data_IF_147622038573
#
_entry.id   IF_147622038573
#
_cell.length_a   1.000
_cell.length_b   1.000
_cell.length_c   1.000
_cell.angle_alpha   90.00
_cell.angle_beta   90.00
_cell.angle_gamma   90.00
#
_symmetry.space_group_name_H-M   'P 1'
#
loop_
_entity.id
_entity.type
_entity.pdbx_description
1 polymer ?
#
# COMPACT_ATOMS: atom_id res chain seq x y z
N UNK A 1 -32.38 28.23 -14.35
CA UNK A 1 -32.77 28.50 -13.08
C UNK A 1 -32.74 29.22 -12.67
N UNK A 2 -33.81 29.93 -11.68
CA UNK A 2 -33.93 31.20 -11.39
C UNK A 2 -33.11 31.46 -10.03
N UNK A 3 -32.29 32.30 -10.13
CA UNK A 3 -31.36 32.61 -8.73
C UNK A 3 -32.18 33.57 -6.93
N UNK A 4 -31.83 33.75 -6.33
CA UNK A 4 -32.47 34.02 -5.26
C UNK A 4 -32.65 35.14 -5.61
N UNK A 5 -33.88 35.68 -5.18
CA UNK A 5 -34.26 37.27 -5.06
C UNK A 5 -33.43 38.28 -4.53
N UNK A 6 -33.13 39.58 -4.79
CA UNK A 6 -32.17 40.28 -4.24
C UNK A 6 -32.88 40.41 -3.01
N UNK A 7 -33.96 40.40 -2.04
CA UNK A 7 -34.15 40.51 -0.94
C UNK A 7 -34.49 39.56 -0.01
N UNK A 8 -34.22 38.12 -0.39
CA UNK A 8 -33.47 36.74 0.21
C UNK A 8 -31.86 36.83 -0.15
N UNK A 9 -31.02 37.55 -0.81
CA UNK A 9 -29.51 37.69 -0.49
C UNK A 9 -29.49 38.95 0.43
N UNK A 10 -29.89 39.64 0.36
CA UNK A 10 -30.08 40.91 1.45
C UNK A 10 -30.15 40.30 3.21
N UNK A 11 -31.41 39.84 3.38
CA UNK A 11 -32.00 39.19 4.55
C UNK A 11 -30.37 38.34 4.96
N UNK A 12 -29.94 37.07 3.91
CA UNK A 12 -28.94 36.23 4.49
C UNK A 12 -27.76 36.79 4.86
N UNK A 13 -27.43 37.89 4.04
CA UNK A 13 -26.20 38.65 4.56
C UNK A 13 -26.38 39.38 5.70
N UNK A 14 -27.86 39.90 6.61
CA UNK A 14 -27.71 40.57 7.72
C UNK A 14 -28.03 39.67 8.78
N UNK A 15 -28.53 38.28 8.32
CA UNK A 15 -28.67 37.02 9.70
C UNK A 15 -27.68 35.68 9.87
N UNK A 16 -26.70 35.89 8.78
CA UNK A 16 -25.81 34.58 8.31
C UNK A 16 -24.95 34.62 10.11
N UNK A 17 -24.51 35.74 10.06
CA UNK A 17 -23.46 35.85 11.51
C UNK A 17 -24.00 35.46 12.85
N UNK A 18 -23.34 34.77 13.30
CA UNK A 18 -23.82 33.70 14.79
C UNK A 18 -24.85 32.86 14.94
N UNK A 19 -25.65 32.46 13.42
CA UNK A 19 -26.46 31.49 13.19
C UNK A 19 -26.54 30.24 12.52
N UNK A 20 -26.87 29.24 13.19
CA UNK A 20 -26.57 28.05 12.42
C UNK A 20 -27.24 27.91 11.20
N UNK A 21 -26.65 27.56 10.08
CA UNK A 21 -27.31 27.51 8.88
C UNK A 21 -28.65 26.42 8.94
N UNK A 22 -28.97 25.72 9.32
CA UNK A 22 -30.26 24.93 9.48
C UNK A 22 -30.86 25.70 10.37
N UNK A 23 -30.86 26.68 10.87
CA UNK A 23 -31.38 27.85 11.39
C UNK A 23 -32.00 29.64 10.08
N UNK A 24 -31.11 29.70 9.76
CA UNK A 24 -30.71 30.58 8.81
C UNK A 24 -32.03 29.98 7.82
N UNK A 25 -31.78 28.79 7.34
CA UNK A 25 -32.67 28.59 6.23
C UNK A 25 -33.98 28.51 6.77
N UNK A 26 -34.43 27.84 7.62
CA UNK A 26 -35.59 28.24 8.26
C UNK A 26 -36.30 29.81 8.30
N UNK A 27 -35.38 30.70 9.08
CA UNK A 27 -35.75 32.10 9.12
C UNK A 27 -35.91 32.65 7.69
N UNK A 28 -35.07 32.05 6.42
CA UNK A 28 -35.53 32.74 5.25
C UNK A 28 -36.70 31.90 4.48
N UNK A 29 -37.09 31.18 4.94
CA UNK A 29 -38.14 30.16 4.57
C UNK A 29 -39.23 30.94 5.13
N UNK A 30 -39.36 30.96 6.45
CA UNK A 30 -40.99 31.74 7.29
C UNK A 30 -41.19 32.85 6.53
N UNK A 31 -39.91 33.91 6.31
CA UNK A 31 -39.76 35.24 5.68
C UNK A 31 -40.38 35.35 4.15
N UNK A 32 -39.74 34.46 3.60
CA UNK A 32 -40.30 34.48 2.29
C UNK A 32 -40.73 33.34 1.18
N UNK A 33 -41.10 32.11 2.32
CA UNK A 33 -41.83 31.42 1.83
C UNK A 33 -41.11 30.24 1.01
N UNK A 34 -41.40 28.65 0.94
CA UNK A 34 -40.46 27.82 0.39
C UNK A 34 -39.94 27.83 -0.99
N UNK A 35 -40.33 28.85 -1.63
CA UNK A 35 -39.53 28.87 -3.21
C UNK A 35 -38.16 29.13 -2.81
N UNK A 36 -37.24 29.75 -1.67
CA UNK A 36 -36.50 29.25 -1.39
C UNK A 36 -35.73 28.26 -1.46
N UNK A 37 -35.15 27.23 -1.62
CA UNK A 37 -34.82 26.11 -1.89
C UNK A 37 -33.35 25.91 -1.18
N UNK A 38 -33.72 25.10 -0.23
CA UNK A 38 -32.46 24.91 0.96
C UNK A 38 -30.82 25.04 0.17
N UNK A 39 -30.95 24.32 -1.25
CA UNK A 39 -29.19 24.15 -1.91
C UNK A 39 -29.50 25.58 -2.66
N UNK A 40 -30.24 26.19 -2.50
CA UNK A 40 -29.61 27.80 -3.66
C UNK A 40 -29.51 28.53 -2.07
N UNK A 41 -29.96 28.31 -1.18
CA UNK A 41 -29.15 29.07 0.16
C UNK A 41 -28.01 28.97 0.16
N UNK A 42 -27.59 27.32 0.63
CA UNK A 42 -26.01 27.00 0.50
C UNK A 42 -25.19 27.24 -0.26
N UNK A 43 -25.83 27.39 -2.04
CA UNK A 43 -24.95 27.56 -2.65
C UNK A 43 -24.45 28.99 -2.70
N UNK A 44 -25.26 29.98 -2.40
CA UNK A 44 -25.61 31.26 -2.15
C UNK A 44 -23.98 31.96 -1.19
N UNK A 45 -24.77 31.18 0.06
CA UNK A 45 -23.34 31.17 1.51
C UNK A 45 -22.65 30.81 1.27
N UNK A 46 -22.21 29.77 0.24
CA UNK A 46 -21.11 29.15 -0.18
C UNK A 46 -19.69 29.69 -0.94
N UNK A 47 -20.63 30.02 -2.56
CA UNK A 47 -19.97 30.89 -3.22
C UNK A 47 -19.52 32.49 -2.88
N UNK A 48 -20.47 33.01 -1.92
CA UNK A 48 -19.81 34.15 -1.16
C UNK A 48 -19.53 34.42 0.14
N UNK A 49 -18.56 32.79 0.33
CA UNK A 49 -17.88 32.55 1.38
C UNK A 49 -18.26 33.47 2.51
N UNK A 50 -19.55 33.11 3.07
CA UNK A 50 -20.48 33.27 4.00
C UNK A 50 -19.70 32.84 5.53
N UNK A 51 -19.18 32.93 6.54
CA UNK A 51 -18.48 32.01 7.44
C UNK A 51 -19.47 32.93 8.47
N UNK A 52 -20.53 31.96 9.31
CA UNK A 52 -21.08 32.03 10.35
C UNK A 52 -20.66 32.40 11.86
N UNK A 53 -19.35 31.83 11.79
CA UNK A 53 -18.02 32.30 12.90
C UNK A 53 -18.59 31.47 13.41
N UNK A 54 -19.46 30.40 13.91
CA UNK A 54 -19.75 29.19 14.78
C UNK A 54 -18.51 28.41 14.73
N UNK A 55 -17.93 27.93 15.59
CA UNK A 55 -17.19 26.63 15.93
C UNK A 55 -17.78 25.53 15.47
N UNK A 56 -17.74 24.67 14.67
CA UNK A 56 -18.49 23.46 14.21
C UNK A 56 -17.87 22.22 14.89
N UNK A 57 -16.81 22.29 15.73
CA UNK A 57 -16.29 21.35 16.11
C UNK A 57 -16.61 20.86 17.72
N UNK A 58 -16.92 19.53 17.48
CA UNK A 58 -17.53 18.96 18.78
C UNK A 58 -16.58 19.45 19.89
N UNK A 59 -17.65 19.72 20.97
CA UNK A 59 -16.72 20.35 22.24
C UNK A 59 -16.13 19.39 22.84
N UNK A 60 -15.12 19.78 23.40
CA UNK A 60 -14.41 18.49 24.54
C UNK A 60 -15.46 18.19 25.52
N UNK A 61 -15.41 16.91 25.83
CA UNK A 61 -16.64 16.49 26.62
C UNK A 61 -18.34 15.85 26.11
N UNK A 62 -18.44 16.19 24.68
CA UNK A 62 -19.11 15.72 24.22
C UNK A 62 -19.33 13.94 24.48
N UNK A 63 -20.69 13.89 24.64
CA UNK A 63 -20.61 12.05 24.38
C UNK A 63 -21.49 11.85 23.32
N UNK A 64 -20.77 10.96 21.94
CA UNK A 64 -21.69 11.23 20.93
C UNK A 64 -22.89 10.09 21.38
N UNK A 65 -23.93 10.03 20.63
CA UNK A 65 -25.55 9.74 21.44
C UNK A 65 -25.11 8.13 21.14
N UNK A 66 -24.34 7.28 20.40
CA UNK A 66 -23.85 5.84 20.08
C UNK A 66 -22.69 5.16 21.30
N UNK A 67 -22.25 6.22 21.87
CA UNK A 67 -21.59 5.79 22.80
C UNK A 67 -22.16 4.71 23.61
N UNK A 68 -21.41 3.30 23.79
CA UNK A 68 -21.66 2.37 24.49
C UNK A 68 -22.98 1.50 23.75
N UNK A 69 -23.44 2.05 22.47
CA UNK A 69 -24.37 1.05 21.62
C UNK A 69 -23.70 0.55 20.70
N UNK A 70 -24.49 -0.60 20.94
CA UNK A 70 -23.92 -1.04 19.52
C UNK A 70 -24.67 -1.07 18.41
N UNK A 71 -23.94 -0.20 17.19
CA UNK A 71 -24.75 -0.30 16.06
C UNK A 71 -25.80 -1.14 15.51
N UNK A 72 -27.19 -1.00 15.75
CA UNK A 72 -27.73 -1.29 14.97
C UNK A 72 -28.07 -2.10 13.21
N UNK A 73 -27.67 -3.15 13.62
CA UNK A 73 -27.58 -3.93 12.11
C UNK A 73 -25.68 -4.43 11.89
N UNK A 74 -25.58 -4.55 12.99
CA UNK A 74 -23.85 -5.12 12.78
C UNK A 74 -23.70 -6.70 12.93
N UNK A 75 -25.11 -6.99 13.34
CA UNK A 75 -25.20 -8.81 12.92
C UNK A 75 -24.76 -8.78 11.84
N UNK A 76 -24.58 -10.51 11.47
CA UNK A 76 -23.94 -10.74 10.60
C UNK A 76 -25.16 -10.61 9.27
N UNK A 77 -24.44 -9.33 8.01
CA UNK A 77 -25.25 -9.65 7.11
C UNK A 77 -24.82 -10.80 6.36
N UNK A 78 -25.89 -10.82 5.38
CA UNK A 78 -25.95 -12.56 4.93
C UNK A 78 -24.67 -12.48 3.58
N UNK A 79 -24.13 -11.49 3.20
CA UNK A 79 -22.89 -11.20 2.37
C UNK A 79 -21.76 -11.19 3.53
N UNK A 80 -21.52 -11.21 4.73
CA UNK A 80 -20.57 -11.21 5.32
C UNK A 80 -19.82 -12.95 5.21
N UNK A 81 -18.49 -12.56 5.15
CA UNK A 81 -17.95 -14.11 5.25
C UNK A 81 -17.63 -14.58 6.70
N UNK A 82 -18.47 -15.86 7.05
CA UNK A 82 -18.12 -16.46 8.37
C UNK A 82 -16.93 -16.63 8.68
N UNK A 83 -16.20 -16.68 9.93
CA UNK A 83 -15.37 -16.93 10.60
C UNK A 83 -14.70 -18.04 10.30
N UNK A 84 -13.67 -18.67 9.94
CA UNK A 84 -13.81 -19.77 8.94
C UNK A 84 -13.92 -20.20 7.85
N UNK A 85 -14.32 -18.94 6.83
CA UNK A 85 -14.85 -19.55 6.19
C UNK A 85 -13.21 -19.46 5.03
N UNK A 86 -13.83 -20.26 3.65
CA UNK A 86 -12.54 -20.28 3.00
C UNK A 86 -13.43 -19.86 1.14
N UNK A 87 -12.05 -18.71 1.18
CA UNK A 87 -12.61 -18.03 -0.47
C UNK A 87 -12.37 -19.00 -1.39
N UNK A 88 -13.09 -18.70 -2.50
CA UNK A 88 -13.45 -19.40 -3.26
C UNK A 88 -11.85 -19.63 -4.52
N UNK A 89 -11.07 -18.93 -4.25
CA UNK A 89 -9.27 -18.64 -4.67
C UNK A 89 -8.70 -19.47 -3.88
N UNK A 90 -9.29 -20.34 -2.33
CA UNK A 90 -8.20 -20.76 -1.38
C UNK A 90 -7.33 -21.96 -2.30
N UNK A 91 -6.13 -21.94 -2.22
CA UNK A 91 -5.20 -22.97 -2.04
C UNK A 91 -4.44 -23.62 -1.18
N UNK A 92 -4.83 -25.15 -0.82
CA UNK A 92 -4.23 -25.80 -0.12
C UNK A 92 -2.99 -26.03 0.28
N UNK A 93 -2.29 -25.67 1.23
CA UNK A 93 -0.90 -26.24 1.70
C UNK A 93 -0.20 -27.29 0.35
N UNK A 94 1.09 -27.05 -0.15
CA UNK A 94 1.15 -27.89 -1.38
C UNK A 94 1.33 -27.13 -2.51
N UNK A 95 0.27 -26.57 -2.53
CA UNK A 95 -0.51 -25.94 -4.28
C UNK A 95 1.03 -25.09 -4.69
N UNK A 96 1.53 -25.10 -5.68
CA UNK A 96 2.36 -24.56 -6.43
C UNK A 96 1.93 -23.80 -7.47
N UNK A 97 2.21 -22.48 -7.85
CA UNK A 97 2.39 -21.41 -8.61
C UNK A 97 3.35 -20.50 -9.12
N UNK A 98 3.21 -20.48 -10.37
CA UNK A 98 4.24 -19.33 -11.05
C UNK A 98 3.46 -17.63 -10.62
N UNK A 99 4.71 -17.03 -9.84
CA UNK A 99 4.08 -15.51 -9.45
C UNK A 99 4.66 -14.69 -10.21
N UNK A 100 4.10 -13.90 -10.16
CA UNK A 100 4.80 -12.53 -11.18
C UNK A 100 6.10 -12.00 -11.38
N UNK A 101 6.88 -12.73 -10.85
CA UNK A 101 8.46 -12.13 -11.12
C UNK A 101 8.80 -13.60 -11.88
N UNK A 102 7.79 -14.43 -12.19
CA UNK A 102 7.87 -15.83 -13.38
C UNK A 102 8.64 -16.59 -12.44
N UNK A 103 9.13 -17.55 -10.88
CA UNK A 103 9.20 -18.24 -9.86
C UNK A 103 8.36 -18.90 -9.62
N UNK A 104 8.56 -20.33 -9.62
CA UNK A 104 7.53 -21.06 -8.61
C UNK A 104 7.45 -20.76 -7.11
N UNK A 105 6.67 -20.86 -6.42
CA UNK A 105 6.41 -20.66 -5.28
C UNK A 105 5.49 -21.87 -4.84
N UNK A 106 5.42 -22.35 -3.73
CA UNK A 106 4.87 -23.11 -2.82
C UNK A 106 4.45 -22.74 -1.42
N UNK A 107 3.30 -23.01 -1.43
CA UNK A 107 2.25 -22.86 -0.36
C UNK A 107 2.74 -23.57 0.80
N UNK A 108 3.59 -23.30 2.05
CA UNK A 108 4.14 -23.92 3.37
C UNK A 108 3.07 -23.47 4.40
N UNK A 109 2.51 -23.00 4.58
CA UNK A 109 1.33 -22.56 5.63
C UNK A 109 0.07 -21.23 5.58
N UNK A 110 -0.74 -21.91 6.41
CA UNK A 110 -2.37 -20.85 6.20
C UNK A 110 -1.78 -19.59 6.89
N UNK A 111 -2.16 -18.81 6.66
CA UNK A 111 -3.36 -18.39 5.43
C UNK A 111 -2.60 -18.41 4.30
N UNK A 112 -1.75 -17.73 3.96
CA UNK A 112 -0.78 -17.74 2.86
C UNK A 112 0.18 -17.10 2.56
N UNK A 113 1.48 -18.02 3.46
CA UNK A 113 2.40 -18.25 3.66
C UNK A 113 3.25 -18.91 2.33
N UNK A 114 3.82 -18.21 1.62
CA UNK A 114 4.69 -18.93 0.17
C UNK A 114 6.27 -19.10 0.15
N UNK A 115 6.72 -19.91 -0.22
CA UNK A 115 7.84 -20.32 -0.17
C UNK A 115 8.69 -20.34 -1.63
N UNK A 116 9.95 -19.55 -1.89
CA UNK A 116 10.43 -20.44 -3.51
C UNK A 116 10.80 -21.83 -3.28
N UNK A 117 10.24 -22.27 -4.48
CA UNK A 117 10.49 -23.86 -4.62
C UNK A 117 12.04 -24.10 -4.78
N UNK A 118 13.00 -23.02 -5.73
CA UNK A 118 14.41 -23.12 -5.59
C UNK A 118 15.47 -22.84 -4.10
N UNK A 119 14.73 -21.95 -3.33
CA UNK A 119 15.32 -22.01 -1.94
C UNK A 119 15.25 -23.00 -1.28
N UNK A 120 13.64 -23.47 -1.10
CA UNK A 120 13.57 -25.33 -0.33
C UNK A 120 14.45 -25.83 -0.42
N UNK A 121 14.82 -26.01 -2.51
CA UNK A 121 15.39 -27.42 -2.37
C UNK A 121 16.77 -27.04 -2.33
N UNK A 122 17.40 -25.67 -2.40
CA UNK A 122 18.59 -25.08 -2.01
C UNK A 122 18.83 -25.82 -0.66
N UNK A 123 17.46 -25.35 0.28
CA UNK A 123 18.18 -25.38 2.26
C UNK A 123 17.71 -26.96 2.16
N UNK A 124 17.00 -27.90 1.70
CA UNK A 124 17.10 -29.03 1.81
C UNK A 124 18.66 -29.93 1.54
N UNK A 125 19.46 -29.27 0.96
CA UNK A 125 20.96 -29.86 0.30
C UNK A 125 21.85 -29.74 1.17
N UNK A 126 21.86 -27.57 1.35
CA UNK A 126 22.78 -27.29 1.96
C UNK A 126 22.99 -26.67 3.51
N UNK A 127 21.22 -26.84 3.60
CA UNK A 127 20.94 -26.57 4.84
C UNK A 127 20.77 -25.05 4.96
N UNK A 128 20.32 -23.92 5.79
CA UNK A 128 19.41 -23.08 5.86
C UNK A 128 20.34 -21.50 5.19
N UNK A 129 19.81 -21.07 4.36
CA UNK A 129 20.22 -19.93 3.94
C UNK A 129 20.96 -18.88 4.27
N UNK A 130 21.82 -18.19 4.67
CA UNK A 130 22.17 -17.33 5.42
C UNK A 130 21.54 -15.93 5.52
N UNK A 131 21.77 -14.98 5.80
CA UNK A 131 21.04 -13.75 6.18
C UNK A 131 22.14 -12.66 5.44
N UNK A 132 21.51 -11.95 4.29
CA UNK A 132 21.49 -11.31 3.35
C UNK A 132 22.76 -12.34 1.99
N UNK A 133 21.76 -13.39 2.19
CA UNK A 133 22.02 -14.62 0.56
C UNK A 133 21.09 -14.80 0.40
N UNK A 134 20.95 -15.20 -1.53
CA UNK A 134 19.77 -15.19 -2.08
C UNK A 134 20.38 -16.55 -3.07
N UNK A 135 19.49 -17.62 -3.50
CA UNK A 135 19.90 -18.38 -4.19
C UNK A 135 19.46 -18.43 -5.78
N UNK A 136 20.44 -18.03 -6.70
CA UNK A 136 19.99 -18.06 -8.04
C UNK A 136 20.16 -19.25 -8.79
N UNK A 137 19.27 -18.92 -10.24
CA UNK A 137 19.74 -20.07 -11.32
C UNK A 137 20.67 -19.37 -12.33
N UNK A 138 21.98 -20.34 -11.79
CA UNK A 138 22.71 -20.56 -13.03
C UNK A 138 23.11 -20.45 -13.78
N UNK A 139 22.10 -20.96 -14.55
CA UNK A 139 21.73 -20.76 -16.07
C UNK A 139 20.65 -19.87 -16.56
N UNK A 140 20.13 -18.87 -15.60
CA UNK A 140 19.28 -18.66 -15.96
C UNK A 140 18.14 -18.44 -15.76
N UNK A 141 17.83 -20.08 -16.27
CA UNK A 141 16.20 -20.81 -16.32
C UNK A 141 15.72 -20.93 -14.77
N UNK A 142 14.25 -20.33 -14.31
CA UNK A 142 13.66 -20.28 -13.35
C UNK A 142 13.27 -21.66 -13.41
N UNK A 143 12.63 -22.87 -13.75
CA UNK A 143 12.16 -23.58 -14.04
C UNK A 143 13.72 -25.04 -13.94
N UNK A 144 14.75 -24.60 -14.06
CA UNK A 144 15.74 -25.28 -13.75
C UNK A 144 16.01 -25.69 -12.15
N UNK A 145 15.60 -26.69 -11.43
CA UNK A 145 15.78 -27.02 -9.93
C UNK A 145 17.01 -27.99 -10.05
N UNK A 146 17.39 -28.31 -10.65
CA UNK A 146 18.83 -29.65 -10.33
C UNK A 146 19.59 -27.96 -9.28
N UNK A 147 20.45 -29.49 -7.91
CA UNK A 147 20.77 -28.79 -7.54
C UNK A 147 21.94 -27.89 -7.68
N UNK A 148 22.82 -28.48 -8.79
CA UNK A 148 23.92 -27.91 -9.51
C UNK A 148 23.81 -26.66 -10.18
N UNK A 149 22.92 -26.31 -10.60
CA UNK A 149 22.32 -25.45 -11.00
C UNK A 149 22.45 -24.47 -9.96
N UNK A 150 21.39 -24.43 -9.09
CA UNK A 150 20.97 -23.72 -7.19
C UNK A 150 22.49 -22.71 -6.80
N UNK A 151 22.81 -21.86 -7.30
CA UNK A 151 24.24 -20.81 -6.62
C UNK A 151 23.63 -20.16 -5.59
N UNK A 152 24.33 -20.21 -4.47
CA UNK A 152 24.09 -19.07 -3.22
C UNK A 152 25.14 -18.13 -3.53
N UNK A 153 24.91 -16.93 -3.47
CA UNK A 153 25.34 -15.44 -3.62
C UNK A 153 24.25 -14.31 -2.78
N UNK A 154 25.63 -13.49 -2.40
CA UNK A 154 25.21 -12.57 -1.42
C UNK A 154 24.55 -11.50 -2.33
N UNK A 155 23.38 -10.68 -1.98
CA UNK A 155 23.13 -9.77 -2.72
C UNK A 155 23.95 -8.27 -3.14
N UNK A 156 25.22 -8.52 -2.45
CA UNK A 156 26.01 -7.52 -3.39
C UNK A 156 26.52 -7.98 -4.46
N UNK A 157 26.81 -9.19 -4.55
CA UNK A 157 27.21 -10.15 -5.71
C UNK A 157 26.13 -10.28 -6.80
N UNK A 158 25.07 -10.34 -6.26
CA UNK A 158 23.92 -10.45 -7.23
C UNK A 158 23.62 -8.69 -7.66
N UNK A 159 23.93 -7.85 -7.02
CA UNK A 159 23.69 -6.73 -7.86
C UNK A 159 24.89 -6.27 -8.59
N UNK A 160 25.95 -6.90 -8.33
CA UNK A 160 27.02 -6.72 -9.58
C UNK A 160 26.92 -7.59 -10.80
N UNK A 161 26.57 -8.71 -10.23
CA UNK A 161 26.15 -9.82 -11.73
C UNK A 161 25.12 -9.07 -12.56
N UNK A 162 24.16 -8.83 -12.35
CA UNK A 162 23.03 -7.71 -12.82
C UNK A 162 23.49 -6.22 -13.37
N UNK A 163 24.59 -5.31 -12.82
CA UNK A 163 24.77 -4.73 -13.32
C UNK A 163 25.96 -4.78 -14.31
N UNK A 164 26.53 -5.91 -14.44
CA UNK A 164 27.91 -6.22 -15.66
C UNK A 164 27.13 -7.05 -16.47
N UNK A 165 25.82 -7.83 -16.22
CA UNK A 165 25.23 -8.60 -17.21
C UNK A 165 25.64 -10.16 -17.15
N UNK A 166 26.34 -10.65 -16.21
CA UNK A 166 27.74 -11.80 -15.80
C UNK A 166 26.71 -13.21 -15.49
N UNK A 167 25.44 -12.78 -15.86
CA UNK A 167 24.73 -14.44 -15.81
C UNK A 167 24.32 -14.53 -17.09
N UNK A 168 24.68 -15.54 -17.25
CA UNK A 168 24.94 -16.49 -18.53
C UNK A 168 23.73 -17.54 -18.39
N UNK A 169 23.33 -18.60 -20.02
CA UNK A 169 23.28 -19.10 -20.09
C UNK A 169 23.57 -20.78 -19.67
N UNK A 170 24.53 -20.44 -18.97
CA UNK A 170 25.64 -21.71 -18.48
C UNK A 170 25.90 -21.22 -16.90
N UNK A 171 25.52 -22.38 -16.31
CA UNK A 171 26.36 -22.27 -15.00
C UNK A 171 27.55 -22.01 -14.07
N UNK A 172 28.09 -22.81 -15.37
CA UNK A 172 29.99 -22.18 -15.28
C UNK A 172 30.68 -21.04 -15.57
N UNK A 173 29.87 -20.41 -16.54
CA UNK A 173 30.25 -19.05 -16.79
C UNK A 173 29.50 -18.15 -15.94
N UNK A 174 28.61 -18.88 -15.32
CA UNK A 174 28.02 -17.65 -14.14
C UNK A 174 28.40 -17.93 -12.84
N UNK A 175 29.33 -18.80 -12.79
CA UNK A 175 29.69 -18.96 -11.42
C UNK A 175 31.23 -17.77 -12.15
N UNK A 176 31.72 -17.92 -12.72
CA UNK A 176 32.79 -17.33 -13.40
C UNK A 176 32.80 -15.84 -13.07
N UNK A 177 31.23 -15.77 -13.17
CA UNK A 177 30.93 -14.04 -13.07
C UNK A 177 31.05 -13.65 -11.71
N UNK A 178 30.46 -14.72 -10.66
CA UNK A 178 30.45 -14.66 -9.66
C UNK A 178 32.28 -13.92 -8.83
N UNK A 179 33.36 -14.37 -9.31
CA UNK A 179 34.54 -14.32 -9.39
C UNK A 179 34.96 -12.45 -9.55
N UNK A 180 34.26 -12.49 -11.11
CA UNK A 180 34.39 -11.42 -11.30
C UNK A 180 33.68 -10.22 -10.52
N UNK A 181 32.52 -10.69 -10.35
CA UNK A 181 31.84 -9.54 -9.17
C UNK A 181 32.14 -9.29 -7.88
N UNK A 182 33.00 -10.26 -7.29
CA UNK A 182 33.96 -10.53 -6.07
C UNK A 182 35.44 -9.66 -6.81
N UNK A 183 35.56 -9.48 -8.04
CA UNK A 183 36.94 -8.24 -8.21
C UNK A 183 36.59 -7.05 -8.57
N UNK A 184 35.71 -6.78 -8.75
CA UNK A 184 35.26 -5.33 -8.62
C UNK A 184 34.81 -4.87 -7.47
N UNK A 185 34.20 -5.85 -6.81
CA UNK A 185 34.04 -5.16 -5.66
C UNK A 185 35.03 -5.03 -4.06
N UNK A 186 36.29 -5.92 -4.71
CA UNK A 186 37.53 -5.89 -3.79
C UNK A 186 37.99 -4.38 -4.39
N UNK A 187 38.16 -4.07 -5.87
CA UNK A 187 39.11 -3.09 -6.45
C UNK A 187 38.08 -1.75 -6.47
N UNK A 188 36.73 -2.08 -6.39
CA UNK A 188 35.86 -0.63 -5.83
C UNK A 188 36.60 -0.07 -4.11
N UNK A 189 36.69 -1.43 -3.17
CA UNK A 189 36.72 -0.77 -1.63
C UNK A 189 38.38 -0.50 -1.88
N UNK A 190 39.25 -1.08 -2.70
CA UNK A 190 40.45 0.08 -2.65
C UNK A 190 40.80 1.45 -2.73
N UNK A 191 39.60 1.43 -4.17
CA UNK A 191 39.74 3.02 -4.32
C UNK A 191 39.63 3.66 -3.81
N UNK A 192 38.28 3.19 -2.79
CA UNK A 192 37.30 3.81 -1.74
C UNK A 192 38.73 4.68 -0.40
N UNK A 193 39.28 3.13 -0.26
CA UNK A 193 40.67 3.38 1.43
C UNK A 193 41.40 4.46 0.29
N UNK A 194 42.00 4.27 -0.30
CA UNK A 194 43.02 5.55 -1.02
C UNK A 194 42.41 6.75 -0.90
N UNK A 195 41.01 7.19 -1.33
CA UNK A 195 40.54 7.99 -1.33
C UNK A 195 40.44 8.56 0.04
N UNK A 196 40.24 8.13 1.27
CA UNK A 196 40.01 8.66 2.58
C UNK A 196 41.62 8.90 3.10
N UNK A 197 42.94 8.22 3.05
CA UNK A 197 44.06 8.59 3.15
C UNK A 197 44.37 9.72 2.76
N UNK A 198 43.68 10.29 1.42
CA UNK A 198 44.52 11.74 0.78
C UNK A 198 43.69 12.59 1.34
N UNK A 199 42.57 12.84 2.27
CA UNK A 199 41.87 13.75 2.48
C UNK A 199 42.61 14.32 4.26
N UNK A 200 43.69 13.57 4.58
CA UNK A 200 43.91 13.95 5.87
C UNK A 200 45.27 14.92 5.97
#
# INVERSE_FOLDING_TARGET
MAGLRPEVKSFIHDHYRGTPFAELVRLVQERFGEDSKYNQIRCYVHNHKLWNGLDGRIKPGHVPFNKGKKAPGTGHKPTQFKKGSRPANYMPVGSERVNGDGYVDVKIADPNKWQLVHSLIWEAVNGPIPKGHVVLFGDGNRFNFNPENLLLVSRAQLARLNQNHLIKGETELTKSGIVIADLISKIAERKRGKKSVCRR
#
